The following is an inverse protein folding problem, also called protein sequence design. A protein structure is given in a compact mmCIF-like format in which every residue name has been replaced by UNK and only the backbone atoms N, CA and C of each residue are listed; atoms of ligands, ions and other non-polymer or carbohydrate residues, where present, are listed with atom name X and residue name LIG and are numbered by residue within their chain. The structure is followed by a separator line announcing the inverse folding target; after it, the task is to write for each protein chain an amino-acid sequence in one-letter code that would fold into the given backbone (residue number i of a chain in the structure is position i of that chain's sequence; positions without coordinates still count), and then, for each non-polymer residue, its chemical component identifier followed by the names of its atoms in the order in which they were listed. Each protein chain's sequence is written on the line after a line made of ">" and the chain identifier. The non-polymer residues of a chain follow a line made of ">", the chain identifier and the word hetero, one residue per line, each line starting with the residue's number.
data_IF_537175391790
#
_entry.id   IF_537175391790
#
_cell.length_a   1.000
_cell.length_b   1.000
_cell.length_c   1.000
_cell.angle_alpha   90.00
_cell.angle_beta   90.00
_cell.angle_gamma   90.00
#
_symmetry.space_group_name_H-M   'P 1'
#
loop_
_entity.id
_entity.type
_entity.pdbx_description
1 polymer ?
#
# COMPACT_ATOMS: atom_id res chain seq x y z
N UNK A 1 8.79 9.57 17.54
CA UNK A 1 8.31 9.81 15.92
C UNK A 1 7.09 10.64 16.16
N UNK A 2 6.58 11.98 15.59
CA UNK A 2 5.53 12.24 15.77
C UNK A 2 4.62 11.85 14.93
N UNK A 3 3.45 10.99 16.30
CA UNK A 3 1.99 10.18 15.65
C UNK A 3 1.36 11.36 14.53
N UNK A 4 1.18 12.40 15.07
CA UNK A 4 0.44 13.17 14.41
C UNK A 4 0.91 13.73 13.12
N UNK A 5 1.80 13.36 12.74
CA UNK A 5 2.49 13.21 11.15
C UNK A 5 1.96 11.81 10.03
N UNK A 6 1.84 11.21 11.31
CA UNK A 6 1.53 9.85 10.62
C UNK A 6 0.17 10.00 10.46
N UNK A 7 -0.49 10.45 11.20
CA UNK A 7 -2.37 10.44 11.40
C UNK A 7 -2.23 11.17 10.16
N UNK A 8 -2.07 12.68 9.80
CA UNK A 8 -2.18 13.42 9.03
C UNK A 8 -1.78 12.58 7.11
N UNK A 9 -0.56 12.29 7.20
CA UNK A 9 -0.47 11.68 5.88
C UNK A 9 -1.33 10.48 5.72
N UNK A 10 -2.10 9.54 6.72
CA UNK A 10 -2.29 8.50 6.12
C UNK A 10 -3.69 9.25 5.86
N UNK A 11 -4.80 10.20 6.50
CA UNK A 11 -5.83 11.02 5.93
C UNK A 11 -5.37 11.47 4.68
N UNK A 12 -4.43 12.10 4.50
CA UNK A 12 -4.18 12.61 3.31
C UNK A 12 -4.19 11.51 1.55
N UNK A 13 -3.69 10.27 2.19
CA UNK A 13 -3.66 9.35 1.42
C UNK A 13 -4.72 8.61 1.23
N UNK A 14 -5.54 8.68 2.12
CA UNK A 14 -7.20 8.54 2.48
C UNK A 14 -8.23 9.52 1.65
N UNK A 15 -7.43 10.30 1.27
CA UNK A 15 -8.49 11.35 0.78
C UNK A 15 -7.97 11.76 -0.85
N UNK A 16 -6.42 11.18 -0.89
CA UNK A 16 -6.00 11.24 -2.34
C UNK A 16 -6.49 9.76 -2.96
N UNK A 17 -7.10 8.57 -2.70
CA UNK A 17 -8.16 7.41 -2.93
C UNK A 17 -9.64 8.08 -3.64
N UNK A 18 -10.37 8.38 -2.86
CA UNK A 18 -11.36 9.66 -3.36
C UNK A 18 -11.13 10.51 -4.35
N UNK A 19 -10.15 10.57 -4.20
CA UNK A 19 -9.95 11.92 -5.42
C UNK A 19 -9.78 10.95 -6.61
N UNK A 20 -9.11 10.19 -6.82
CA UNK A 20 -8.52 9.48 -7.88
C UNK A 20 -9.42 8.63 -8.39
N UNK A 21 -9.95 8.19 -7.67
CA UNK A 21 -10.97 6.91 -7.77
C UNK A 21 -12.46 7.55 -9.18
N UNK A 22 -12.32 8.50 -9.67
CA UNK A 22 -12.94 8.54 -11.18
C UNK A 22 -11.66 8.16 -12.37
N UNK A 23 -10.66 7.83 -12.20
CA UNK A 23 -9.31 7.35 -12.86
C UNK A 23 -9.23 6.12 -12.68
N UNK A 24 -10.03 5.38 -12.09
CA UNK A 24 -9.58 3.89 -11.00
C UNK A 24 -11.21 3.19 -11.16
N UNK A 25 -12.12 3.82 -11.47
CA UNK A 25 -13.15 3.04 -11.87
C UNK A 25 -13.41 1.93 -12.15
N UNK A 26 -12.43 1.29 -13.12
CA UNK A 26 -12.74 -0.12 -14.03
C UNK A 26 -11.53 -1.08 -13.63
N UNK A 27 -11.11 -0.76 -12.21
CA UNK A 27 -10.02 -1.45 -11.87
C UNK A 27 -9.96 -1.64 -10.54
N UNK A 28 -11.11 -1.73 -10.09
CA UNK A 28 -11.47 -2.77 -8.44
C UNK A 28 -10.57 -2.67 -7.49
N UNK A 29 -9.67 -1.26 -7.10
CA UNK A 29 -9.63 -1.15 -5.75
C UNK A 29 -7.85 -1.35 -5.23
N UNK A 30 -6.80 -1.25 -5.90
CA UNK A 30 -5.61 -2.24 -5.58
C UNK A 30 -4.06 -1.32 -5.92
N UNK A 31 -4.53 0.09 -6.72
CA UNK A 31 -3.30 0.87 -6.59
C UNK A 31 -3.78 1.99 -5.88
N UNK A 32 -4.95 2.24 -5.01
CA UNK A 32 -4.99 2.91 -4.07
C UNK A 32 -3.88 4.07 -3.21
N UNK A 33 -3.43 4.92 -3.49
CA UNK A 33 -2.88 5.72 -3.01
C UNK A 33 -2.51 5.43 -1.20
N UNK A 34 -3.49 4.69 -0.29
CA UNK A 34 -3.05 4.50 1.07
C UNK A 34 -2.70 3.38 0.61
N UNK A 35 -2.93 2.42 0.23
CA UNK A 35 -2.26 0.99 0.34
C UNK A 35 -0.81 1.04 -0.60
N UNK A 36 -0.24 1.62 -1.16
CA UNK A 36 0.55 2.25 -1.41
C UNK A 36 2.07 2.88 -0.81
N UNK A 37 1.32 3.54 -0.09
CA UNK A 37 1.93 4.17 1.46
C UNK A 37 1.85 3.14 2.52
N UNK A 38 0.86 2.31 2.64
CA UNK A 38 1.19 1.18 3.38
C UNK A 38 2.06 0.43 3.24
N UNK A 39 2.34 0.21 1.79
CA UNK A 39 3.48 -0.34 1.20
C UNK A 39 5.03 -0.41 1.49
N UNK A 40 4.92 1.44 1.71
CA UNK A 40 6.25 2.61 1.78
C UNK A 40 6.71 2.30 2.94
N UNK A 41 5.16 2.05 3.95
CA UNK A 41 5.61 2.50 5.43
C UNK A 41 6.13 0.84 5.96
N UNK A 42 5.66 -0.03 5.31
CA UNK A 42 6.31 -1.90 5.69
C UNK A 42 7.34 -2.31 5.00
N UNK A 43 7.97 -1.04 3.73
CA UNK A 43 9.01 -0.92 3.65
C UNK A 43 9.82 -0.72 4.48
N UNK A 44 9.46 0.68 5.15
CA UNK A 44 10.83 1.51 6.36
C UNK A 44 10.38 1.52 7.38
N UNK A 45 9.24 0.77 7.72
CA UNK A 45 8.77 1.15 9.22
C UNK A 45 9.05 0.17 10.26
N UNK A 46 8.34 0.70 11.35
CA UNK A 46 8.32 -0.49 12.65
C UNK A 46 6.78 -1.20 12.70
N UNK A 47 6.37 -2.51 12.78
CA UNK A 47 5.42 -3.00 13.58
C UNK A 47 4.33 -2.06 13.86
N UNK A 48 4.28 -1.13 14.78
CA UNK A 48 3.57 -0.94 15.89
C UNK A 48 2.65 -0.02 14.57
N UNK A 49 3.63 0.85 13.63
CA UNK A 49 3.15 2.27 13.03
C UNK A 49 2.41 1.67 11.66
N UNK A 50 3.04 0.37 11.06
CA UNK A 50 2.22 -0.64 10.11
C UNK A 50 0.98 -0.93 10.49
N UNK A 51 1.21 -1.24 12.05
CA UNK A 51 -0.56 -1.73 12.58
C UNK A 51 -1.35 -0.44 12.53
N UNK A 52 -0.76 0.08 13.15
CA UNK A 52 -2.02 1.75 13.02
C UNK A 52 -2.70 1.94 11.73
N UNK A 53 -1.44 2.09 10.92
CA UNK A 53 -2.28 2.38 9.72
C UNK A 53 -2.86 1.49 8.53
N UNK A 54 -2.67 0.35 8.98
CA UNK A 54 -3.40 -0.54 8.67
C UNK A 54 -4.65 -1.08 8.84
N UNK A 55 -4.95 -0.69 10.42
CA UNK A 55 -6.17 -1.03 11.29
C UNK A 55 -7.17 0.61 10.49
N UNK A 56 -6.56 1.43 10.36
CA UNK A 56 -6.97 2.77 9.52
C UNK A 56 -7.47 2.87 8.71
N UNK A 57 -6.38 2.20 7.34
CA UNK A 57 -6.77 1.48 5.87
C UNK A 57 -8.38 1.14 6.13
N UNK A 58 -8.40 -0.15 7.06
CA UNK A 58 -9.10 -1.00 7.71
C UNK A 58 -10.79 -0.37 7.61
N UNK A 59 -10.20 0.22 8.52
CA UNK A 59 -11.72 1.56 9.29
C UNK A 59 -12.37 1.76 8.24
N UNK A 60 -11.71 2.54 7.49
CA UNK A 60 -11.39 3.41 6.16
C UNK A 60 -12.73 2.96 5.26
N UNK A 61 -11.90 1.50 4.73
CA UNK A 61 -12.59 0.56 3.54
C UNK A 61 -13.82 -0.16 4.61
N UNK A 62 -14.06 -0.18 5.26
CA UNK A 62 -15.13 -0.81 5.84
C UNK A 62 -16.60 -0.04 5.10
N UNK A 63 -16.14 1.29 6.27
CA UNK A 63 -17.21 2.55 5.46
C UNK A 63 -17.37 3.09 4.34
N UNK A 64 -16.72 2.61 3.52
CA UNK A 64 -16.51 2.75 1.59
C UNK A 64 -17.09 1.35 1.60
N UNK A 65 -18.15 0.33 2.45
CA UNK A 65 -18.84 -0.75 1.90
C UNK A 65 -18.58 -2.19 1.60
N UNK A 66 -17.55 -2.80 2.38
CA UNK A 66 -16.97 -3.47 2.19
C UNK A 66 -17.26 -4.40 3.68
N UNK A 67 -17.91 -5.42 3.91
CA UNK A 67 -18.44 -5.76 5.28
C UNK A 67 -18.20 -7.10 5.53
N UNK A 68 -17.28 -7.63 4.64
CA UNK A 68 -15.94 -8.71 5.19
C UNK A 68 -15.12 -8.76 5.57
N UNK A 69 -14.84 -9.46 6.94
CA UNK A 69 -13.37 -8.83 7.61
C UNK A 69 -12.44 -9.58 6.87
N UNK A 70 -12.66 -10.78 6.04
CA UNK A 70 -11.37 -11.38 5.78
C UNK A 70 -11.56 -10.66 3.95
N UNK A 71 -12.02 -9.93 3.38
CA UNK A 71 -12.58 -9.41 2.44
C UNK A 71 -11.44 -8.23 2.64
N UNK A 72 -11.38 -7.67 3.77
CA UNK A 72 -10.80 -6.22 4.42
C UNK A 72 -9.40 -6.24 4.75
N UNK A 73 -9.38 -7.50 5.65
CA UNK A 73 -7.75 -7.50 6.68
C UNK A 73 -6.82 -8.73 5.41
N UNK A 74 -7.47 -9.14 4.42
CA UNK A 74 -6.77 -10.52 3.50
C UNK A 74 -5.97 -9.38 2.56
N UNK A 75 -6.47 -8.64 1.37
CA UNK A 75 -5.22 -7.47 0.87
C UNK A 75 -3.94 -6.74 1.57
N UNK A 76 -4.60 -6.48 2.88
CA UNK A 76 -3.70 -5.30 3.88
C UNK A 76 -2.82 -6.33 4.67
N UNK A 77 -3.03 -7.41 5.11
CA UNK A 77 -2.05 -8.71 5.56
C UNK A 77 -1.45 -9.19 4.09
N UNK A 78 -1.91 -9.69 3.20
CA UNK A 78 -1.20 -10.17 2.32
C UNK A 78 0.08 -8.88 1.38
N UNK A 79 -0.54 -7.88 1.81
CA UNK A 79 0.52 -6.90 1.03
C UNK A 79 1.60 -6.54 1.91
N UNK A 80 1.54 -6.10 3.63
CA UNK A 80 2.52 -5.77 4.76
C UNK A 80 3.33 -7.53 4.36
N UNK A 81 2.90 -8.40 4.45
CA UNK A 81 3.47 -9.95 4.78
C UNK A 81 4.33 -9.78 3.45
N UNK A 82 3.92 -9.51 2.12
CA UNK A 82 5.02 -10.02 1.11
C UNK A 82 6.22 -8.79 0.87
N UNK A 83 5.51 -7.59 1.23
CA UNK A 83 6.72 -6.57 1.45
C UNK A 83 7.65 -7.11 2.29
N UNK A 84 7.62 -7.21 3.55
CA UNK A 84 8.41 -7.71 4.50
C UNK A 84 9.30 -9.00 3.98
N UNK A 85 8.46 -9.96 3.32
CA UNK A 85 9.05 -11.30 3.00
C UNK A 85 10.08 -10.86 1.99
N UNK A 86 9.50 -10.43 1.14
CA UNK A 86 10.98 -9.40 -0.35
C UNK A 86 11.67 -8.89 0.16
N UNK A 87 11.65 -8.12 1.41
CA UNK A 87 12.79 -6.79 1.87
C UNK A 87 13.89 -8.03 2.82
N UNK A 88 13.84 -9.15 3.01
CA UNK A 88 14.11 -10.22 3.79
C UNK A 88 15.66 -10.82 2.61
N UNK A 89 15.09 -10.50 1.45
CA UNK A 89 16.00 -10.88 0.26
C UNK A 89 16.56 -10.16 -0.57
N UNK A 90 15.95 -9.02 -0.77
CA UNK A 90 16.25 -7.52 -1.46
C UNK A 90 16.54 -6.54 -0.51
N UNK A 91 17.39 -5.79 -1.20
CA UNK A 91 17.61 -4.54 -0.48
C UNK A 91 17.00 -3.23 -0.53
N UNK A 92 16.44 -2.87 0.46
CA UNK A 92 15.37 -1.93 -0.05
C UNK A 92 16.01 -0.58 0.44
N UNK A 93 17.23 -0.66 0.24
CA UNK A 93 17.79 1.01 0.29
C UNK A 93 18.51 1.87 -1.14
N UNK A 94 18.42 0.32 -2.04
CA UNK A 94 18.19 0.69 -3.70
C UNK A 94 17.06 1.26 -4.69
N UNK A 95 16.99 2.16 -5.48
CA UNK A 95 15.68 3.06 -5.71
C UNK A 95 14.76 1.60 -6.72
N UNK A 96 15.89 0.74 -7.77
CA UNK A 96 15.17 -0.45 -8.43
C UNK A 96 14.98 -1.77 -7.77
N UNK A 97 15.44 -1.82 -6.51
CA UNK A 97 15.37 -3.13 -5.40
C UNK A 97 14.21 -2.91 -5.12
N UNK A 98 13.28 -1.71 -4.78
CA UNK A 98 11.88 -1.27 -3.82
C UNK A 98 11.52 -1.60 -5.00
N UNK A 99 11.19 -1.20 -6.23
CA UNK A 99 10.19 -1.54 -7.15
C UNK A 99 9.68 -3.16 -7.53
N UNK A 100 10.97 -3.93 -7.25
CA UNK A 100 11.32 -4.95 -7.56
C UNK A 100 10.59 -5.80 -5.73
N UNK A 101 10.32 -5.06 -5.21
CA UNK A 101 9.74 -5.76 -3.74
C UNK A 101 8.30 -5.31 -4.00
N UNK A 102 8.00 -3.78 -4.00
CA UNK A 102 6.74 -3.36 -4.33
C UNK A 102 5.41 -4.04 -5.16
N UNK A 103 6.06 -3.68 -6.52
CA UNK A 103 5.48 -4.18 -7.70
C UNK A 103 4.49 -5.58 -7.18
N UNK A 104 5.38 -6.76 -7.13
CA UNK A 104 4.94 -8.06 -6.53
C UNK A 104 4.45 -7.76 -5.21
N UNK A 105 4.79 -7.42 -4.44
CA UNK A 105 3.74 -6.74 -3.36
C UNK A 105 2.42 -6.94 -3.58
N UNK A 106 2.52 -5.36 -4.09
CA UNK A 106 1.13 -4.72 -4.71
C UNK A 106 0.52 -5.84 -5.55
N UNK A 107 0.52 -6.69 -6.74
CA UNK A 107 0.28 -7.52 -7.26
C UNK A 107 -0.20 -8.43 -6.64
N UNK A 108 0.29 -9.01 -5.30
CA UNK A 108 -0.29 -10.15 -4.51
C UNK A 108 -1.57 -10.28 -3.88
N UNK A 109 -1.44 -8.38 -3.29
CA UNK A 109 -2.53 -7.89 -2.90
C UNK A 109 -3.76 -7.85 -3.82
N UNK A 110 -3.37 -7.58 -4.85
CA UNK A 110 -4.29 -7.58 -6.08
C UNK A 110 -5.07 -9.03 -6.26
N UNK A 111 -4.50 -9.97 -6.76
CA UNK A 111 -4.56 -11.23 -7.03
C UNK A 111 -5.45 -11.51 -5.63
N UNK A 112 -5.19 -11.50 -4.27
CA UNK A 112 -5.84 -11.95 -3.01
C UNK A 112 -7.07 -11.16 -2.75
N UNK A 113 -7.19 -10.07 -3.38
CA UNK A 113 -8.61 -9.48 -3.27
C UNK A 113 -9.63 -9.26 -3.80
N UNK A 114 -8.92 -9.56 -5.84
CA UNK A 114 -10.02 -10.36 -6.72
C UNK A 114 -10.27 -11.59 -6.04
N UNK A 115 -9.13 -12.64 -5.88
CA UNK A 115 -10.25 -14.00 -5.31
C UNK A 115 -11.10 -14.35 -4.26
N UNK A 116 -10.67 -12.62 -3.18
CA UNK A 116 -11.72 -13.04 -2.12
C UNK A 116 -13.07 -11.95 -2.51
N UNK A 117 -12.95 -11.13 -3.16
CA UNK A 117 -14.00 -10.25 -3.38
C UNK A 117 -15.27 -10.85 -4.91
N UNK A 118 -14.54 -11.15 -5.63
CA UNK A 118 -15.11 -11.94 -6.72
C UNK A 118 -15.09 -13.52 -7.37
N UNK A 119 -14.41 -14.27 -5.88
CA UNK A 119 -14.59 -15.72 -6.18
C UNK A 119 -13.38 -16.25 -7.43
N UNK A 120 -13.10 -14.88 -7.92
CA UNK A 120 -12.12 -15.71 -9.44
C UNK A 120 -10.57 -15.47 -9.38
N UNK A 121 -9.59 -16.62 -9.83
CA UNK A 121 -8.92 -16.01 -10.30
C UNK A 121 -8.90 -15.13 -11.34
N UNK A 122 -7.66 -13.72 -10.98
CA UNK A 122 -7.98 -12.77 -12.41
C UNK A 122 -6.72 -13.42 -12.97
N UNK A 123 -7.68 -12.95 -14.18
CA UNK A 123 -7.14 -12.97 -15.88
C UNK A 123 -5.52 -12.45 -15.93
N UNK A 124 -4.91 -13.28 -17.31
CA UNK A 124 -3.92 -12.25 -17.35
C UNK A 124 -3.76 -10.80 -18.13
N UNK A 125 -5.14 -10.41 -18.38
CA UNK A 125 -5.26 -9.39 -18.88
C UNK A 125 -5.30 -7.76 -17.81
N UNK A 126 -6.17 -8.82 -16.48
CA UNK A 126 -6.20 -7.88 -15.60
C UNK A 126 -4.96 -7.87 -14.82
N UNK A 127 -4.00 -8.52 -14.88
CA UNK A 127 -2.73 -9.02 -13.87
C UNK A 127 -1.58 -7.81 -14.55
N UNK A 128 -2.08 -8.16 -15.68
CA UNK A 128 -0.79 -6.87 -16.56
C UNK A 128 -1.32 -5.51 -16.30
N UNK A 129 -2.75 -5.15 -16.45
CA UNK A 129 -3.23 -3.84 -16.21
C UNK A 129 -2.66 -3.48 -14.44
N UNK A 130 -3.19 -4.45 -13.68
CA UNK A 130 -2.46 -3.76 -11.98
C UNK A 130 -1.28 -3.80 -11.99
N UNK A 131 -0.47 -4.90 -12.96
CA UNK A 131 1.17 -4.46 -12.58
C UNK A 131 1.12 -2.79 -13.38
N UNK A 132 0.98 -2.66 -14.93
CA UNK A 132 0.64 -1.19 -15.09
C UNK A 132 0.87 0.23 -14.33
N UNK A 133 -0.87 -0.35 -13.29
CA UNK A 133 -1.27 0.85 -12.21
C UNK A 133 0.10 1.15 -11.26
N UNK A 134 0.41 -0.23 -10.57
CA UNK A 134 0.80 -0.06 -9.83
C UNK A 134 2.21 0.88 -10.16
N UNK A 135 3.49 0.49 -11.26
CA UNK A 135 4.03 0.47 -11.71
C UNK A 135 4.37 2.28 -11.84
N UNK A 136 3.14 2.67 -11.93
CA UNK A 136 2.90 4.01 -12.39
C UNK A 136 2.33 4.88 -11.40
N UNK A 137 1.25 4.54 -10.30
CA UNK A 137 1.64 5.13 -9.12
C UNK A 137 2.28 5.19 -7.99
N UNK A 138 2.96 3.68 -7.94
CA UNK A 138 4.29 3.88 -7.04
C UNK A 138 5.75 4.47 -7.50
N UNK A 139 5.42 4.80 -8.85
CA UNK A 139 6.79 5.98 -9.53
C UNK A 139 6.55 7.35 -9.14
N UNK A 140 4.94 7.34 -9.05
CA UNK A 140 5.06 8.58 -9.23
C UNK A 140 4.66 9.13 -7.02
N UNK A 141 4.34 8.19 -6.70
CA UNK A 141 4.15 8.54 -4.69
C UNK A 141 5.59 8.52 -3.95
N UNK A 142 5.90 7.62 -4.59
CA UNK A 142 7.60 6.92 -4.07
C UNK A 142 8.61 8.15 -3.81
N UNK A 143 8.85 9.21 -4.88
CA UNK A 143 9.52 10.06 -4.88
C UNK A 143 9.40 10.96 -3.40
N UNK A 144 7.79 11.45 -3.78
CA UNK A 144 7.21 11.93 -2.67
C UNK A 144 7.13 12.02 -1.31
N UNK A 145 7.02 10.53 -1.29
CA UNK A 145 7.15 9.78 0.28
C UNK A 145 8.62 9.93 0.76
N UNK A 146 9.15 9.25 -0.01
CA UNK A 146 10.44 9.23 0.67
C UNK A 146 11.20 11.17 0.62
N UNK A 147 10.56 11.94 0.10
CA UNK A 147 10.79 13.52 0.46
C UNK A 147 10.32 13.67 2.21
N UNK A 148 9.18 12.90 2.14
CA UNK A 148 8.32 13.01 4.00
C UNK A 148 9.16 11.93 4.52
N UNK A 149 9.77 11.32 4.51
CA UNK A 149 10.63 10.82 5.36
C UNK A 149 11.55 11.22 6.73
N UNK A 150 11.78 12.60 6.71
CA UNK A 150 11.87 13.51 7.43
C UNK A 150 11.27 13.65 8.43
N UNK A 151 9.67 14.35 8.22
CA UNK A 151 8.91 14.88 8.94
C UNK A 151 8.41 13.53 9.50
N UNK A 152 8.16 12.35 9.21
CA UNK A 152 8.27 11.10 10.07
C UNK A 152 9.31 10.84 11.23
N UNK A 153 10.52 10.77 11.13
CA UNK A 153 11.69 10.55 11.59
C UNK A 153 11.85 11.43 13.09
N UNK A 154 11.91 11.11 14.06
CA UNK A 154 12.22 12.07 15.22
C UNK A 154 13.66 11.95 15.21
N UNK A 155 14.37 13.60 14.78
CA UNK A 155 15.34 13.79 15.73
C UNK A 155 16.99 12.97 16.21
N UNK A 156 16.18 12.02 17.28
CA UNK A 156 17.28 10.96 17.99
C UNK A 156 17.78 9.83 16.76
N UNK A 157 17.83 9.81 15.86
CA UNK A 157 18.04 8.57 15.06
C UNK A 157 18.63 8.89 13.48
N UNK A 158 20.38 9.52 13.78
CA UNK A 158 21.04 10.12 12.53
C UNK A 158 21.75 8.62 12.20
N UNK A 159 21.25 8.00 10.73
CA UNK A 159 21.71 6.96 9.93
C UNK A 159 23.16 6.24 10.80
#
# INVERSE_FOLDING_TARGET
>A
MRVGWLITLTLLSMLTVEAYRPLVVYSGGIADPALIFLAWLALIDRWPRILLVATMICLYRSIGGISSVIELVGPVAALIISVRWFRLVLDPYHPWKRFQILIPALLIAFVVQEWLLAGVVPGLFFVVNGCWLSVLVAALLFPVLDLVTPLLRSARYPL
#
